data_IF_291413475481
#
_entry.id   IF_291413475481
#
_cell.length_a   1.000
_cell.length_b   1.000
_cell.length_c   1.000
_cell.angle_alpha   90.00
_cell.angle_beta   90.00
_cell.angle_gamma   90.00
#
_symmetry.space_group_name_H-M   'P 1'
#
loop_
_entity.id
_entity.type
_entity.pdbx_description
1 polymer ?
#
# COMPACT_ATOMS: atom_id res chain seq x y z
N UNK A 1 -58.27 46.81 -44.78
CA UNK A 1 -57.75 45.91 -45.21
C UNK A 1 -56.39 46.08 -44.72
N UNK A 2 -55.80 45.32 -43.81
CA UNK A 2 -54.30 45.98 -42.99
C UNK A 2 -53.41 44.67 -43.53
N UNK A 3 -52.59 44.65 -44.27
CA UNK A 3 -51.30 44.50 -44.47
C UNK A 3 -50.49 43.49 -43.34
N UNK A 4 -50.18 42.09 -42.89
CA UNK A 4 -49.20 41.56 -42.17
C UNK A 4 -48.16 41.71 -42.31
N UNK A 5 -47.57 42.17 -42.11
CA UNK A 5 -45.50 41.94 -41.93
C UNK A 5 -45.35 40.56 -40.98
N UNK A 6 -44.72 40.03 -42.24
CA UNK A 6 -44.05 38.74 -40.93
C UNK A 6 -42.63 39.16 -41.34
N UNK A 7 -42.23 39.40 -39.93
CA UNK A 7 -41.31 39.01 -39.15
C UNK A 7 -40.08 37.31 -39.06
N UNK A 8 -39.27 37.75 -39.70
CA UNK A 8 -38.32 36.19 -39.88
C UNK A 8 -37.21 36.94 -38.80
N UNK A 9 -37.77 35.85 -37.88
CA UNK A 9 -36.47 35.50 -36.96
C UNK A 9 -35.50 34.62 -37.38
N UNK A 10 -34.13 35.54 -37.88
CA UNK A 10 -32.71 34.56 -38.21
C UNK A 10 -32.27 33.88 -36.71
N UNK A 11 -32.49 32.74 -36.70
CA UNK A 11 -31.89 31.87 -34.95
C UNK A 11 -30.45 31.57 -35.76
N UNK A 12 -29.59 32.32 -34.90
CA UNK A 12 -28.26 31.82 -35.51
C UNK A 12 -27.12 30.51 -34.86
N UNK A 13 -26.65 29.55 -35.71
CA UNK A 13 -26.05 28.67 -35.46
C UNK A 13 -24.77 28.68 -34.49
N UNK A 14 -24.46 29.67 -33.82
CA UNK A 14 -23.21 29.65 -33.01
C UNK A 14 -23.15 29.35 -31.84
N UNK A 15 -24.32 28.92 -30.82
CA UNK A 15 -24.45 28.48 -29.63
C UNK A 15 -24.53 26.77 -30.11
N UNK A 16 -24.10 25.80 -30.66
CA UNK A 16 -23.85 24.62 -30.73
C UNK A 16 -22.30 24.35 -31.13
N UNK A 17 -21.70 25.33 -31.17
CA UNK A 17 -20.41 24.98 -31.76
C UNK A 17 -20.03 25.15 -30.69
N UNK A 18 -20.09 25.81 -29.74
CA UNK A 18 -19.58 26.12 -28.24
C UNK A 18 -19.84 25.07 -27.27
N UNK A 19 -20.87 24.54 -27.34
CA UNK A 19 -21.04 23.49 -26.83
C UNK A 19 -20.44 21.89 -26.90
N UNK A 20 -19.72 22.05 -28.43
CA UNK A 20 -19.31 20.60 -28.99
C UNK A 20 -17.72 20.92 -28.56
N UNK A 21 -17.44 22.22 -28.48
CA UNK A 21 -15.99 22.72 -28.14
C UNK A 21 -15.36 22.40 -26.78
N UNK A 22 -16.43 22.49 -25.82
CA UNK A 22 -16.74 22.25 -24.22
C UNK A 22 -16.31 21.23 -24.47
N UNK A 23 -17.09 19.71 -25.46
CA UNK A 23 -17.09 18.90 -24.76
C UNK A 23 -16.23 18.07 -24.94
N UNK A 24 -15.34 17.98 -26.15
CA UNK A 24 -14.07 17.88 -26.70
C UNK A 24 -12.72 18.05 -25.43
N UNK A 25 -12.47 19.40 -25.25
CA UNK A 25 -11.93 19.43 -23.79
C UNK A 25 -11.65 18.76 -22.73
N UNK A 26 -13.22 18.22 -22.52
CA UNK A 26 -13.01 17.64 -21.35
C UNK A 26 -12.78 15.78 -21.79
N UNK A 27 -13.17 15.44 -23.09
CA UNK A 27 -12.53 13.86 -23.06
C UNK A 27 -11.49 13.93 -23.31
N UNK A 28 -10.54 15.14 -23.98
CA UNK A 28 -8.70 15.34 -24.20
C UNK A 28 -8.22 15.05 -22.90
N UNK A 29 -8.99 15.64 -21.74
CA UNK A 29 -8.39 15.77 -20.21
C UNK A 29 -8.57 14.44 -19.58
N UNK A 30 -9.33 13.36 -19.57
CA UNK A 30 -9.30 12.09 -19.15
C UNK A 30 -8.78 11.22 -19.93
N UNK A 31 -7.73 11.37 -21.10
CA UNK A 31 -7.28 10.26 -22.00
C UNK A 31 -5.91 10.82 -21.66
N UNK A 32 -5.40 11.56 -20.57
CA UNK A 32 -4.22 12.07 -20.71
C UNK A 32 -3.98 11.15 -18.91
N UNK A 33 -4.84 10.80 -18.21
CA UNK A 33 -4.45 10.36 -16.96
C UNK A 33 -4.21 9.00 -16.77
N UNK A 34 -3.31 8.69 -15.74
CA UNK A 34 -2.78 7.82 -15.22
C UNK A 34 -3.80 6.83 -14.08
N UNK A 35 -3.98 6.14 -14.30
CA UNK A 35 -4.54 4.82 -13.98
C UNK A 35 -4.28 4.20 -13.42
N UNK A 36 -4.56 4.26 -11.66
CA UNK A 36 -4.11 2.74 -10.80
C UNK A 36 -4.51 2.24 -9.94
N UNK A 37 -4.72 1.04 -8.95
CA UNK A 37 -5.58 0.39 -8.73
C UNK A 37 -4.59 -0.47 -7.19
N UNK A 38 -4.83 -0.67 -6.24
CA UNK A 38 -4.50 -1.67 -5.12
C UNK A 38 -4.21 -0.87 -3.80
N UNK A 39 -2.87 -1.20 -3.12
CA UNK A 39 -2.50 -0.97 -2.24
C UNK A 39 -2.93 0.12 -1.40
N UNK A 40 -3.95 0.07 -0.36
CA UNK A 40 -4.32 0.93 0.65
C UNK A 40 -3.19 1.49 1.23
N UNK A 41 -2.28 0.72 1.84
CA UNK A 41 -1.63 1.25 2.47
C UNK A 41 -0.27 2.35 1.97
N UNK A 42 -0.14 2.03 0.71
CA UNK A 42 0.63 3.40 -0.35
C UNK A 42 -0.19 4.46 -0.42
N UNK A 43 -1.72 4.43 -0.41
CA UNK A 43 -2.33 5.34 -1.54
C UNK A 43 -1.94 7.03 -0.57
N UNK A 44 -1.84 7.34 0.65
CA UNK A 44 -1.07 8.75 0.99
C UNK A 44 0.30 8.93 0.05
N UNK A 45 1.17 8.24 0.12
CA UNK A 45 2.58 8.46 -0.67
C UNK A 45 2.13 8.48 -2.24
N UNK A 46 1.41 7.73 -2.88
CA UNK A 46 1.04 8.18 -4.53
C UNK A 46 0.37 9.12 -4.45
N UNK A 47 -0.59 9.54 -3.24
CA UNK A 47 -1.32 10.95 -3.39
C UNK A 47 -0.56 11.60 -3.46
N UNK A 48 0.85 12.44 -2.60
CA UNK A 48 1.43 13.46 -2.44
C UNK A 48 2.15 13.28 -3.69
N UNK A 49 3.31 12.50 -3.87
CA UNK A 49 3.53 12.16 -5.27
C UNK A 49 2.60 12.79 -6.83
N UNK A 50 1.56 12.51 -6.51
CA UNK A 50 0.55 12.65 -7.55
C UNK A 50 0.43 14.21 -7.85
N UNK A 51 0.55 14.82 -6.67
CA UNK A 51 0.08 16.50 -6.29
C UNK A 51 1.09 16.78 -6.72
N UNK A 52 2.59 16.59 -6.10
CA UNK A 52 3.63 17.49 -6.59
C UNK A 52 3.89 16.77 -8.10
N UNK A 53 3.78 15.91 -8.89
CA UNK A 53 4.13 15.61 -10.38
C UNK A 53 3.42 16.65 -10.87
N UNK A 54 1.96 16.79 -10.75
CA UNK A 54 0.94 17.36 -11.74
C UNK A 54 1.37 18.85 -11.70
N UNK A 55 2.20 19.58 -10.96
CA UNK A 55 2.51 20.87 -11.03
C UNK A 55 3.58 20.75 -11.39
N UNK A 56 4.75 19.85 -12.49
CA UNK A 56 5.16 20.31 -13.48
C UNK A 56 5.19 19.12 -15.11
N UNK A 57 4.12 18.83 -14.91
CA UNK A 57 3.44 17.67 -15.86
C UNK A 57 2.18 17.65 -16.07
N UNK A 58 1.44 17.83 -17.38
CA UNK A 58 0.09 18.22 -17.63
C UNK A 58 -0.69 16.72 -17.15
N UNK A 59 -0.52 15.31 -16.77
CA UNK A 59 -0.89 14.11 -16.74
C UNK A 59 -0.75 13.90 -14.97
N UNK A 60 -2.14 13.59 -14.57
CA UNK A 60 -2.70 13.49 -13.39
C UNK A 60 -2.64 11.95 -12.99
N UNK A 61 -2.28 11.53 -11.86
CA UNK A 61 -2.85 9.95 -11.27
C UNK A 61 -4.27 10.30 -10.39
N UNK A 62 -5.06 9.18 -11.19
CA UNK A 62 -6.18 8.70 -10.41
C UNK A 62 -5.77 7.23 -9.56
N UNK A 63 -5.85 7.25 -8.63
CA UNK A 63 -5.15 5.76 -8.09
C UNK A 63 -6.62 5.57 -6.98
N UNK A 64 -7.19 4.32 -6.86
CA UNK A 64 -7.86 3.48 -6.17
C UNK A 64 -7.77 2.66 -5.30
N UNK A 65 -7.66 2.88 -4.24
CA UNK A 65 -7.11 2.03 -3.16
C UNK A 65 -7.86 0.81 -2.85
N UNK A 66 -8.15 0.03 -3.63
CA UNK A 66 -8.92 -1.26 -3.28
C UNK A 66 -8.42 -2.60 -2.83
N UNK A 67 -7.04 -2.60 -2.12
CA UNK A 67 -6.45 -3.07 -1.99
C UNK A 67 -5.61 -4.47 -2.64
N UNK A 68 -4.05 -4.79 -2.33
CA UNK A 68 -3.51 -5.46 -3.27
C UNK A 68 -4.39 -6.60 -4.00
N UNK A 69 -5.07 -7.79 -3.45
CA UNK A 69 -5.69 -8.61 -4.02
C UNK A 69 -6.46 -7.92 -5.24
N UNK A 70 -6.90 -6.63 -5.21
CA UNK A 70 -8.06 -6.59 -5.82
C UNK A 70 -7.34 -5.51 -7.26
N UNK A 71 -6.73 -4.88 -6.42
CA UNK A 71 -5.32 -3.96 -7.45
C UNK A 71 -4.71 -4.81 -8.61
N UNK A 72 -4.16 -6.18 -8.40
CA UNK A 72 -3.71 -6.99 -9.01
C UNK A 72 -4.89 -7.20 -10.08
N UNK A 73 -5.64 -8.02 -9.79
CA UNK A 73 -6.70 -8.23 -10.09
C UNK A 73 -7.29 -7.05 -11.13
N UNK A 74 -7.14 -5.89 -11.10
CA UNK A 74 -7.86 -4.79 -12.07
C UNK A 74 -6.38 -5.44 -13.00
N UNK A 75 -5.05 -5.04 -13.26
CA UNK A 75 -4.06 -5.21 -13.75
C UNK A 75 -4.22 -6.02 -14.80
N UNK A 76 -4.34 -7.74 -14.10
CA UNK A 76 -4.36 -8.35 -14.84
C UNK A 76 -5.32 -8.62 -15.82
N UNK A 77 -6.40 -7.75 -15.57
CA UNK A 77 -7.36 -7.68 -16.91
C UNK A 77 -7.24 -6.49 -17.56
N UNK A 78 -5.84 -5.84 -17.31
CA UNK A 78 -5.70 -4.38 -18.28
C UNK A 78 -6.84 -3.08 -17.67
N UNK A 79 -7.27 -3.42 -16.92
CA UNK A 79 -8.47 -2.62 -15.84
C UNK A 79 -7.59 -0.83 -16.04
N UNK A 80 -6.54 -1.16 -15.26
CA UNK A 80 -5.83 0.15 -14.77
C UNK A 80 -4.33 0.34 -16.05
N UNK A 81 -3.40 1.14 -15.35
CA UNK A 81 -2.04 0.97 -15.84
C UNK A 81 -1.04 0.64 -15.41
N UNK A 82 -1.79 0.52 -13.97
CA UNK A 82 -0.35 -0.63 -13.16
C UNK A 82 -1.40 -0.51 -11.98
N UNK A 83 -1.16 -1.97 -11.28
CA UNK A 83 -1.91 -2.71 -10.14
C UNK A 83 -1.06 -2.34 -8.95
N UNK A 84 -1.04 -1.56 -7.81
CA UNK A 84 -0.15 -2.13 -6.34
C UNK A 84 -0.10 -2.97 -5.67
N UNK A 85 0.62 -3.71 -5.02
CA UNK A 85 0.47 -4.53 -4.39
C UNK A 85 1.58 -4.73 -3.30
N UNK A 86 1.36 -4.74 -1.73
CA UNK A 86 2.08 -4.63 -0.91
C UNK A 86 2.58 -6.53 -0.75
N UNK A 87 2.17 -7.15 -1.93
CA UNK A 87 2.55 -9.18 -1.88
C UNK A 87 3.41 -8.35 -3.04
N UNK A 88 4.52 -9.23 -3.33
CA UNK A 88 5.35 -9.92 -4.41
C UNK A 88 4.78 -11.22 -4.89
N UNK A 89 4.30 -10.84 -6.44
CA UNK A 89 3.93 -11.87 -7.30
C UNK A 89 4.76 -12.90 -7.43
N UNK A 90 4.84 -14.36 -7.47
CA UNK A 90 5.91 -15.42 -7.92
C UNK A 90 6.13 -14.65 -9.37
N UNK A 91 7.21 -15.16 -9.68
CA UNK A 91 8.17 -15.23 -10.92
C UNK A 91 7.12 -16.17 -12.59
N UNK A 92 6.50 -17.40 -11.82
CA UNK A 92 5.78 -18.37 -12.36
C UNK A 92 4.10 -17.01 -13.16
N UNK A 93 3.89 -16.49 -11.65
CA UNK A 93 2.49 -15.67 -12.29
C UNK A 93 2.54 -14.23 -12.93
N UNK A 94 3.67 -13.73 -12.72
CA UNK A 94 4.08 -12.43 -13.18
C UNK A 94 4.75 -12.98 -15.05
N UNK A 95 5.09 -14.01 -15.42
CA UNK A 95 5.29 -14.54 -16.83
C UNK A 95 3.93 -14.99 -17.21
N UNK A 96 2.86 -15.85 -16.30
CA UNK A 96 1.34 -16.23 -17.27
C UNK A 96 0.72 -14.95 -17.23
N UNK A 97 0.95 -13.90 -16.43
CA UNK A 97 0.01 -12.80 -16.74
C UNK A 97 1.01 -11.25 -17.67
N UNK A 98 1.59 -11.58 -18.02
CA UNK A 98 2.79 -10.84 -19.13
C UNK A 98 2.75 -9.61 -18.54
N UNK A 99 3.52 -9.65 -16.69
CA UNK A 99 3.90 -8.71 -16.15
C UNK A 99 5.14 -8.66 -15.68
N UNK A 100 6.01 -7.27 -15.33
CA UNK A 100 6.67 -6.78 -14.65
C UNK A 100 6.57 -6.32 -13.08
N UNK A 101 7.05 -6.79 -12.28
CA UNK A 101 6.93 -5.80 -11.04
C UNK A 101 7.94 -5.34 -10.27
N UNK A 102 8.05 -4.33 -9.46
CA UNK A 102 9.09 -3.73 -8.97
C UNK A 102 8.56 -2.86 -8.01
N UNK A 103 9.76 -2.85 -6.33
CA UNK A 103 9.49 -1.92 -4.99
C UNK A 103 9.57 -0.36 -5.60
N UNK A 104 8.08 0.71 -4.90
CA UNK A 104 7.78 1.60 -4.82
C UNK A 104 8.34 2.53 -3.57
N UNK A 105 8.15 1.84 -2.09
CA UNK A 105 8.49 2.19 -0.99
C UNK A 105 8.28 1.04 0.25
N UNK A 106 8.72 1.75 1.12
CA UNK A 106 8.68 0.60 2.52
C UNK A 106 7.98 1.10 3.35
N UNK A 107 7.33 0.51 4.52
CA UNK A 107 6.65 0.92 5.54
C UNK A 107 6.22 -0.40 6.26
N UNK A 108 6.22 -0.20 7.63
CA UNK A 108 5.58 -1.22 8.79
C UNK A 108 3.88 -1.47 8.98
N UNK A 109 3.76 -3.01 9.31
CA UNK A 109 2.50 -3.35 9.85
C UNK A 109 2.77 -3.13 11.12
N UNK A 110 1.41 -2.40 11.76
CA UNK A 110 1.48 -2.17 13.43
C UNK A 110 0.63 -2.64 13.95
N UNK A 111 0.17 -3.37 15.03
CA UNK A 111 -0.14 -3.74 15.91
C UNK A 111 -0.73 -2.20 16.45
N UNK A 112 -2.08 -2.34 16.70
CA UNK A 112 -2.41 -0.59 17.16
C UNK A 112 -3.93 -1.23 18.45
N UNK A 113 -4.26 -0.32 19.26
CA UNK A 113 -4.81 -0.44 20.19
C UNK A 113 -5.77 0.84 20.30
N UNK A 114 -7.12 0.24 20.92
CA UNK A 114 -7.49 1.72 21.42
C UNK A 114 -8.57 0.87 22.86
N UNK A 115 -7.23 0.84 24.02
CA UNK A 115 -7.29 1.25 25.50
C UNK A 115 -6.96 2.09 26.10
N UNK A 116 -8.35 3.04 27.20
CA UNK A 116 -8.19 4.26 27.69
C UNK A 116 -6.83 4.55 28.47
N UNK A 117 -6.40 5.61 28.14
CA UNK A 117 -5.26 6.06 28.74
C UNK A 117 -4.05 5.68 28.82
N UNK A 118 -4.04 4.82 27.60
CA UNK A 118 -2.78 3.97 26.87
C UNK A 118 -1.92 4.83 26.57
N UNK A 119 -0.56 4.92 26.47
CA UNK A 119 0.16 5.93 25.77
C UNK A 119 0.95 4.64 24.66
N UNK A 120 0.88 5.58 23.47
CA UNK A 120 1.70 5.43 22.14
C UNK A 120 2.90 3.73 22.75
N UNK A 121 3.22 2.81 22.28
CA UNK A 121 4.33 1.91 22.85
C UNK A 121 4.71 1.64 24.28
N UNK A 122 3.00 1.97 25.20
CA UNK A 122 3.58 1.46 26.48
C UNK A 122 3.24 -0.54 26.62
N UNK A 123 1.94 -0.69 25.50
CA UNK A 123 1.88 -2.22 25.43
C UNK A 123 3.23 -2.99 24.87
N UNK A 124 3.54 -3.83 25.05
CA UNK A 124 4.23 -4.91 25.04
C UNK A 124 3.74 -6.27 24.04
N UNK A 125 4.16 -6.34 23.16
CA UNK A 125 3.77 -8.10 22.82
C UNK A 125 4.83 -8.69 21.90
N UNK A 126 4.52 -10.10 22.59
CA UNK A 126 5.25 -10.56 21.03
C UNK A 126 4.42 -11.09 20.36
N UNK A 127 5.04 -12.63 18.95
CA UNK A 127 4.51 -12.73 18.00
C UNK A 127 3.47 -13.63 18.75
N UNK A 128 3.65 -14.58 19.59
CA UNK A 128 3.34 -15.72 19.84
C UNK A 128 2.06 -15.48 20.83
N UNK A 129 2.04 -14.24 21.59
CA UNK A 129 0.98 -13.53 22.63
C UNK A 129 -0.06 -12.85 21.20
N UNK A 130 0.55 -11.99 20.37
CA UNK A 130 -0.25 -11.70 19.55
C UNK A 130 -1.46 -12.65 18.90
N UNK A 131 0.00 -14.01 18.09
CA UNK A 131 -1.11 -14.73 17.41
C UNK A 131 -2.15 -15.61 18.06
N UNK A 132 -1.74 -15.45 19.55
CA UNK A 132 -3.01 -16.53 20.22
C UNK A 132 -4.28 -15.34 20.69
N UNK A 133 -3.84 -14.01 20.15
CA UNK A 133 -4.96 -12.98 20.27
C UNK A 133 -6.19 -13.08 19.41
N UNK A 134 -5.32 -13.33 17.94
CA UNK A 134 -5.88 -13.69 17.02
C UNK A 134 -6.57 -14.64 16.85
N UNK A 135 -6.18 -15.43 17.27
CA UNK A 135 -6.47 -16.54 17.27
C UNK A 135 -7.81 -17.00 18.12
N UNK A 136 -7.95 -15.98 19.29
CA UNK A 136 -8.88 -16.17 19.73
C UNK A 136 -9.15 -17.11 21.26
N UNK A 137 -7.94 -17.81 21.47
CA UNK A 137 -7.19 -18.11 22.42
C UNK A 137 -6.70 -17.35 23.86
N UNK A 138 -6.44 -15.74 24.10
CA UNK A 138 -6.19 -14.54 24.11
C UNK A 138 -7.66 -13.81 24.21
N UNK A 139 -8.57 -13.82 25.03
CA UNK A 139 -10.28 -12.93 24.83
C UNK A 139 -9.94 -11.99 25.96
N UNK A 140 -9.43 -11.30 27.17
CA UNK A 140 -9.57 -10.28 28.23
C UNK A 140 -8.05 -9.74 28.18
N UNK A 141 -8.11 -8.39 28.67
CA UNK A 141 -6.42 -7.65 28.14
C UNK A 141 -5.95 -7.88 29.21
N UNK A 142 -6.58 -8.26 30.73
CA UNK A 142 -5.51 -9.04 31.60
C UNK A 142 -5.18 -10.01 31.79
N UNK A 143 -5.07 -11.03 30.97
CA UNK A 143 -4.98 -12.25 30.50
C UNK A 143 -3.52 -12.40 30.56
N UNK A 144 -3.05 -13.19 31.76
CA UNK A 144 -1.62 -13.62 32.66
C UNK A 144 -0.55 -13.30 31.61
N UNK A 145 -0.69 -13.94 30.41
CA UNK A 145 0.30 -14.12 29.71
C UNK A 145 0.54 -12.28 29.18
N UNK A 146 -0.64 -11.81 28.82
CA UNK A 146 -0.01 -10.18 28.43
C UNK A 146 0.23 -9.24 29.53
N UNK A 147 -0.01 -10.19 31.03
CA UNK A 147 0.62 -9.25 32.07
C UNK A 147 2.09 -9.59 32.08
N UNK A 148 2.47 -10.77 31.67
CA UNK A 148 3.73 -10.98 32.15
C UNK A 148 4.56 -10.27 31.14
N UNK A 149 4.43 -9.74 29.75
CA UNK A 149 5.08 -8.80 29.12
C UNK A 149 4.81 -7.42 29.47
N UNK A 150 3.84 -7.02 30.77
CA UNK A 150 3.78 -5.28 30.98
C UNK A 150 3.59 -5.59 32.32
N UNK A 151 4.22 -5.69 33.38
CA UNK A 151 4.28 -5.96 34.64
C UNK A 151 4.10 -4.28 35.25
N UNK A 152 4.34 -3.16 34.54
CA UNK A 152 3.83 -1.91 34.93
C UNK A 152 2.34 -0.99 34.23
N UNK A 153 2.21 -1.74 33.27
CA UNK A 153 0.61 -1.43 32.54
C UNK A 153 -0.26 -1.98 33.43
N UNK A 154 -1.01 -1.45 33.99
CA UNK A 154 -2.48 -1.15 34.67
C UNK A 154 -3.43 -2.05 33.61
N UNK A 155 -3.36 -3.01 32.34
CA UNK A 155 -4.96 -3.50 31.91
C UNK A 155 -6.05 -3.99 32.43
N UNK A 156 -7.13 -3.55 31.87
CA UNK A 156 -8.48 -3.65 32.08
C UNK A 156 -8.78 -4.95 32.49
N UNK A 157 -9.78 -5.43 33.23
CA UNK A 157 -10.44 -7.15 32.94
C UNK A 157 -12.43 -6.61 31.91
N UNK A 158 -11.18 -6.44 30.93
CA UNK A 158 -12.13 -6.41 30.00
C UNK A 158 -11.41 -6.60 28.51
N UNK A 159 -13.01 -7.77 27.53
CA UNK A 159 -12.58 -8.37 26.69
C UNK A 159 -12.00 -7.71 25.51
N UNK A 160 -11.06 -8.25 24.53
CA UNK A 160 -10.46 -8.37 23.22
C UNK A 160 -11.27 -7.93 22.19
N UNK A 161 -11.55 -6.51 21.51
CA UNK A 161 -12.32 -6.74 20.25
C UNK A 161 -11.04 -6.64 19.18
N UNK A 162 -11.22 -7.32 18.25
CA UNK A 162 -10.57 -7.69 17.06
C UNK A 162 -11.17 -6.93 15.77
N UNK A 163 -10.35 -6.13 15.30
CA UNK A 163 -10.39 -5.55 14.02
C UNK A 163 -9.60 -5.90 13.28
N UNK A 164 -10.24 -6.31 11.80
CA UNK A 164 -9.48 -6.75 10.88
C UNK A 164 -9.72 -6.54 9.65
N UNK A 165 -8.99 -6.90 7.89
CA UNK A 165 -9.36 -6.62 7.22
C UNK A 165 -10.22 -7.70 6.16
N UNK A 166 -10.99 -7.16 5.71
CA UNK A 166 -12.28 -7.70 4.91
C UNK A 166 -11.97 -8.36 3.75
N UNK A 167 -11.22 -7.38 3.22
CA UNK A 167 -10.44 -7.52 1.48
C UNK A 167 -9.16 -8.36 1.63
N UNK A 168 -8.77 -8.39 -0.05
CA UNK A 168 -7.30 -8.80 0.05
C UNK A 168 -6.84 -8.02 0.20
N UNK A 169 -5.93 -7.85 1.34
CA UNK A 169 -4.85 -6.95 1.73
C UNK A 169 -3.32 -7.79 2.08
N UNK A 170 -2.44 -6.86 1.41
CA UNK A 170 -1.07 -6.84 1.49
C UNK A 170 -0.65 -6.61 2.73
N UNK A 171 -1.38 -5.74 4.09
CA UNK A 171 -1.13 -5.38 5.57
C UNK A 171 -1.36 -6.72 6.14
N UNK A 172 -2.76 -7.38 5.55
CA UNK A 172 -3.27 -8.93 6.62
C UNK A 172 -2.09 -9.93 5.79
N UNK A 173 -1.53 -10.08 4.84
CA UNK A 173 -0.27 -11.18 3.91
C UNK A 173 0.95 -11.09 5.40
N UNK A 174 1.65 -9.75 5.57
CA UNK A 174 2.53 -10.04 6.23
C UNK A 174 2.25 -9.83 7.62
N UNK A 175 1.38 -9.38 8.02
CA UNK A 175 0.46 -9.67 9.22
C UNK A 175 0.47 -11.32 9.54
N UNK A 176 0.17 -12.16 9.00
CA UNK A 176 -0.41 -13.63 8.79
C UNK A 176 0.88 -14.79 8.71
N UNK A 177 1.78 -13.85 7.60
CA UNK A 177 3.43 -14.19 7.85
C UNK A 177 3.97 -14.32 9.07
N UNK A 178 4.00 -13.24 9.46
CA UNK A 178 4.62 -12.76 11.05
C UNK A 178 4.17 -14.02 11.79
N UNK A 179 3.16 -14.15 11.91
CA UNK A 179 2.32 -14.58 12.55
C UNK A 179 2.58 -16.49 12.80
N UNK A 180 2.84 -16.92 11.58
CA UNK A 180 3.02 -17.75 10.91
C UNK A 180 4.55 -18.28 11.41
N UNK A 181 5.21 -17.57 11.39
CA UNK A 181 7.14 -17.63 11.97
C UNK A 181 6.74 -17.87 13.04
N UNK A 182 6.49 -16.82 14.16
CA UNK A 182 6.16 -16.55 15.30
C UNK A 182 5.16 -17.68 16.02
N UNK A 183 4.32 -18.42 15.65
CA UNK A 183 3.35 -19.53 16.48
C UNK A 183 2.90 -20.45 15.60
N UNK A 184 3.25 -21.64 15.99
CA UNK A 184 2.66 -23.29 15.48
C UNK A 184 1.22 -22.86 14.99
N UNK A 185 0.50 -22.79 16.24
CA UNK A 185 -0.87 -22.82 15.89
C UNK A 185 -1.93 -21.98 14.85
N UNK A 186 -1.26 -21.08 14.57
CA UNK A 186 -1.67 -20.09 13.71
C UNK A 186 -1.43 -20.53 12.04
N UNK A 187 -0.18 -20.55 12.19
CA UNK A 187 0.79 -21.44 10.80
C UNK A 187 -0.27 -22.81 10.48
N UNK A 188 -0.98 -23.44 11.48
CA UNK A 188 -1.75 -25.12 10.86
C UNK A 188 -2.87 -24.20 10.77
N UNK A 189 -3.51 -23.57 11.36
CA UNK A 189 -5.02 -23.16 10.83
C UNK A 189 -5.04 -22.52 10.08
N UNK A 190 -4.42 -21.17 9.56
CA UNK A 190 -4.38 -19.97 8.90
C UNK A 190 -3.31 -20.11 7.78
N UNK A 191 -2.16 -20.35 8.39
CA UNK A 191 -1.17 -19.99 7.52
C UNK A 191 -0.97 -18.59 7.15
N UNK A 192 -0.53 -18.50 5.76
CA UNK A 192 -0.08 -17.07 5.60
C UNK A 192 -1.21 -16.39 4.29
N UNK A 193 -2.26 -15.74 4.08
CA UNK A 193 -2.55 -15.21 2.98
C UNK A 193 -3.33 -14.11 3.66
N UNK A 194 -3.94 -13.32 2.23
CA UNK A 194 -4.01 -12.14 2.20
C UNK A 194 -5.70 -11.65 2.50
N UNK A 195 -6.15 -12.88 2.51
CA UNK A 195 -7.50 -12.58 3.21
C UNK A 195 -7.87 -14.16 4.14
N UNK A 196 -8.95 -13.75 5.29
CA UNK A 196 -9.39 -15.16 5.65
C UNK A 196 -10.76 -15.07 5.99
N UNK A 197 -11.32 -16.16 6.17
CA UNK A 197 -12.57 -16.40 6.74
C UNK A 197 -12.49 -15.93 7.89
N UNK A 198 -12.64 -14.70 8.46
CA UNK A 198 -12.63 -14.42 10.41
C UNK A 198 -13.80 -15.10 10.79
N UNK A 199 -13.84 -15.48 12.35
CA UNK A 199 -14.92 -15.81 12.89
C UNK A 199 -15.74 -15.13 13.56
N UNK A 200 -17.22 -15.46 13.68
CA UNK A 200 -18.13 -14.62 14.10
C UNK A 200 -17.74 -13.52 15.21
N UNK A 201 -18.43 -12.46 15.36
CA UNK A 201 -17.85 -11.13 16.30
C UNK A 201 -16.59 -10.46 16.22
N UNK A 202 -15.61 -10.76 14.94
CA UNK A 202 -14.63 -10.04 14.27
C UNK A 202 -15.12 -8.72 13.73
N UNK A 203 -14.95 -7.65 14.03
CA UNK A 203 -15.41 -6.45 13.09
C UNK A 203 -14.12 -6.46 11.66
N UNK A 204 -14.63 -6.42 10.77
CA UNK A 204 -14.03 -6.99 9.20
C UNK A 204 -14.35 -6.03 8.79
N UNK A 205 -13.50 -4.53 8.39
CA UNK A 205 -13.70 -3.77 7.16
C UNK A 205 -12.47 -3.70 6.30
N UNK A 206 -13.04 -3.00 5.15
CA UNK A 206 -12.05 -3.11 4.14
C UNK A 206 -11.64 -1.74 3.63
N UNK A 207 -10.09 -1.51 3.81
CA UNK A 207 -8.74 -0.87 3.17
C UNK A 207 -8.69 -0.51 4.53
N UNK A 208 -7.27 0.39 4.81
CA UNK A 208 -6.17 0.80 6.06
C UNK A 208 -7.32 2.01 6.54
N UNK A 209 -7.80 2.68 6.09
CA UNK A 209 -8.74 3.87 6.50
C UNK A 209 -9.83 3.73 7.71
N UNK A 210 -10.51 2.82 6.52
CA UNK A 210 -11.72 2.28 7.88
C UNK A 210 -11.51 1.24 8.92
N UNK A 211 -10.23 0.90 8.65
CA UNK A 211 -9.29 -0.27 10.25
C UNK A 211 -9.28 1.04 11.02
N UNK A 212 -8.53 2.20 10.71
CA UNK A 212 -8.25 3.61 11.46
C UNK A 212 -9.47 3.52 12.13
N UNK A 213 -10.39 4.06 11.29
CA UNK A 213 -11.92 4.42 11.66
C UNK A 213 -12.47 3.65 12.81
N UNK A 214 -12.80 2.28 12.83
CA UNK A 214 -12.78 1.59 13.21
C UNK A 214 -12.29 0.90 14.63
N UNK A 215 -11.28 1.49 14.82
CA UNK A 215 -10.19 1.71 15.78
C UNK A 215 -10.61 2.66 16.91
N UNK A 216 -10.89 3.49 16.05
CA UNK A 216 -10.98 4.61 16.94
C UNK A 216 -12.45 4.80 17.78
N UNK A 217 -13.24 3.99 17.03
CA UNK A 217 -14.83 3.47 17.46
C UNK A 217 -15.12 2.50 18.38
N UNK A 218 -13.93 2.27 18.29
CA UNK A 218 -13.92 0.65 19.25
C UNK A 218 -13.06 0.96 20.50
N UNK A 219 -13.61 0.86 21.51
CA UNK A 219 -12.96 1.00 23.11
C UNK A 219 -12.66 -0.36 23.22
N UNK A 220 -11.29 -0.72 23.74
CA UNK A 220 -10.78 -1.96 23.60
C UNK A 220 -10.51 -3.06 22.97
N UNK A 221 -10.02 -2.38 22.06
CA UNK A 221 -10.50 -3.46 20.47
C UNK A 221 -8.86 -3.31 20.00
N UNK A 222 -8.26 -4.31 19.53
CA UNK A 222 -6.92 -4.41 19.09
C UNK A 222 -6.88 -4.62 17.27
N UNK A 223 -5.88 -3.77 16.33
CA UNK A 223 -5.80 -3.81 14.83
C UNK A 223 -4.47 -3.90 14.75
N UNK A 224 -4.62 -4.50 13.37
CA UNK A 224 -3.14 -4.15 12.60
C UNK A 224 -3.47 -3.24 11.38
N UNK A 225 -2.39 -2.26 11.26
CA UNK A 225 -2.38 -1.37 10.02
C UNK A 225 -1.50 -0.94 9.94
N UNK A 226 -1.14 -0.16 9.05
CA UNK A 226 0.00 0.49 8.29
C UNK A 226 0.51 1.79 8.64
N UNK A 227 1.69 1.82 9.01
CA UNK A 227 2.46 2.63 10.16
C UNK A 227 1.95 4.11 9.70
N UNK A 228 1.81 4.68 8.40
CA UNK A 228 1.39 6.09 8.55
C UNK A 228 0.18 6.54 8.69
N UNK A 229 -0.86 5.73 8.59
CA UNK A 229 -2.63 5.28 9.09
C UNK A 229 -2.15 5.62 11.00
N UNK A 230 -1.54 4.72 11.36
CA UNK A 230 -1.26 4.75 12.92
C UNK A 230 -0.96 6.05 13.29
N UNK A 231 -0.46 6.78 12.60
CA UNK A 231 0.53 8.16 12.82
C UNK A 231 -0.17 9.02 12.93
N UNK A 232 -0.94 9.24 11.20
CA UNK A 232 -1.76 10.66 11.31
C UNK A 232 -2.91 10.60 11.89
N UNK A 233 -3.43 9.35 11.64
CA UNK A 233 -4.64 9.01 12.80
C UNK A 233 -4.67 9.13 14.74
N UNK A 234 -3.19 8.78 15.15
CA UNK A 234 -3.06 9.46 16.08
C UNK A 234 -3.15 7.77 17.25
N UNK A 235 -3.13 6.74 16.81
CA UNK A 235 -3.36 5.52 17.09
C UNK A 235 -2.09 5.03 17.82
N UNK A 236 -2.53 4.35 19.24
CA UNK A 236 -1.55 3.72 20.14
C UNK A 236 -0.92 2.60 19.61
N UNK A 237 0.32 2.42 19.23
CA UNK A 237 1.08 1.70 18.84
C UNK A 237 1.01 0.41 19.91
N UNK A 238 1.61 -0.74 19.64
CA UNK A 238 2.37 -2.12 20.64
C UNK A 238 3.50 -1.53 19.90
N UNK A 239 4.65 -1.72 21.31
CA UNK A 239 6.11 -2.03 20.92
C UNK A 239 6.29 -3.63 20.50
N UNK A 240 6.60 -4.44 20.03
CA UNK A 240 6.86 -5.50 19.34
C UNK A 240 8.19 -6.56 19.38
N UNK A 241 7.95 -7.83 20.38
CA UNK A 241 9.17 -8.43 20.33
C UNK A 241 9.63 -8.58 18.91
N UNK A 242 11.21 -8.36 18.54
CA UNK A 242 11.48 -8.83 17.64
C UNK A 242 12.46 -10.33 17.45
N UNK A 243 12.87 -10.68 16.30
CA UNK A 243 13.87 -11.92 16.23
C UNK A 243 15.20 -11.86 17.12
N UNK A 244 15.53 -10.63 17.64
CA UNK A 244 16.88 -10.47 18.33
C UNK A 244 16.41 -10.74 20.44
N UNK A 245 14.87 -10.81 20.41
CA UNK A 245 14.10 -11.01 21.63
C UNK A 245 13.94 -9.35 22.22
N UNK A 246 14.20 -8.03 21.57
CA UNK A 246 14.50 -6.85 22.03
C UNK A 246 12.67 -6.56 21.89
N UNK A 247 12.33 -5.91 23.09
CA UNK A 247 11.24 -4.85 22.18
C UNK A 247 11.12 -3.57 21.39
N UNK A 248 10.87 -3.61 20.43
CA UNK A 248 11.28 -2.15 19.40
C UNK A 248 9.60 -1.57 19.00
N UNK A 249 10.31 -0.04 18.75
CA UNK A 249 8.94 0.99 18.57
C UNK A 249 8.76 0.77 16.60
N UNK A 250 7.40 1.16 16.10
CA UNK A 250 7.27 1.61 14.96
C UNK A 250 7.61 2.72 14.89
N UNK A 251 8.70 2.76 13.67
CA UNK A 251 8.91 4.39 13.25
C UNK A 251 9.99 3.74 11.62
N UNK A 252 10.24 5.29 10.97
CA UNK A 252 11.59 4.79 9.64
C UNK A 252 12.21 3.77 9.82
N UNK A 253 13.10 4.37 11.27
CA UNK A 253 14.33 4.44 11.57
C UNK A 253 14.36 2.16 11.62
N UNK A 254 13.05 1.95 12.12
CA UNK A 254 12.72 0.45 12.64
C UNK A 254 12.62 -0.33 11.28
N UNK A 255 12.31 0.60 10.74
CA UNK A 255 12.00 -0.48 9.01
C UNK A 255 12.88 -0.28 8.42
N UNK A 256 13.49 0.58 8.22
CA UNK A 256 15.43 0.71 7.85
C UNK A 256 16.15 0.01 7.90
N UNK A 257 16.06 -0.41 9.69
CA UNK A 257 17.10 -1.47 10.19
C UNK A 257 16.73 -2.26 9.23
N UNK A 258 15.57 -3.23 9.70
CA UNK A 258 14.97 -4.31 9.15
C UNK A 258 15.61 -4.38 7.32
N UNK A 259 15.22 -3.62 6.44
CA UNK A 259 16.00 -3.47 5.55
C UNK A 259 17.49 -3.80 4.77
N UNK A 260 18.11 -2.94 6.31
CA UNK A 260 19.77 -3.17 6.26
C UNK A 260 20.15 -4.78 6.37
N UNK A 261 19.21 -5.46 7.14
CA UNK A 261 19.40 -6.47 7.54
C UNK A 261 18.98 -7.41 6.40
N UNK A 262 18.35 -7.40 4.86
CA UNK A 262 17.73 -8.33 4.14
C UNK A 262 18.54 -8.14 2.88
N UNK A 263 17.93 -9.03 1.69
CA UNK A 263 18.59 -9.14 0.38
C UNK A 263 18.45 -8.05 -0.41
N UNK A 264 16.98 -7.04 -0.12
CA UNK A 264 17.14 -6.07 -0.61
C UNK A 264 18.23 -5.07 -0.39
N UNK A 265 18.55 -4.91 0.47
CA UNK A 265 19.71 -4.01 0.82
C UNK A 265 21.74 -4.74 0.18
N UNK A 266 21.66 -5.85 0.71
CA UNK A 266 23.31 -6.69 0.30
C UNK A 266 23.18 -6.94 -0.94
N UNK A 267 21.32 -7.09 -1.91
CA UNK A 267 22.01 -7.44 -3.61
C UNK A 267 21.41 -6.43 -4.01
N UNK A 268 20.13 -6.03 -3.57
CA UNK A 268 19.14 -5.69 -4.61
C UNK A 268 18.13 -6.18 -4.82
N UNK A 269 18.07 -7.52 -3.99
CA UNK A 269 17.27 -8.62 -4.37
C UNK A 269 15.88 -8.17 -3.64
N UNK A 270 14.68 -8.37 -4.23
CA UNK A 270 13.23 -7.71 -4.07
C UNK A 270 12.28 -8.34 -3.88
N UNK A 271 12.89 -9.61 -4.37
CA UNK A 271 11.98 -11.12 -4.65
C UNK A 271 11.46 -11.66 -2.98
N UNK A 272 12.56 -11.44 -1.95
CA UNK A 272 12.37 -12.17 -0.56
C UNK A 272 11.12 -11.24 0.56
N UNK A 273 10.84 -11.56 1.32
CA UNK A 273 10.09 -10.93 2.15
C UNK A 273 10.79 -10.28 3.37
N UNK A 274 10.94 -9.02 3.68
CA UNK A 274 11.52 -8.42 4.78
C UNK A 274 11.05 -8.26 6.47
N UNK A 275 10.20 -9.53 6.30
CA UNK A 275 9.26 -10.06 7.71
C UNK A 275 10.77 -10.45 8.63
N UNK A 276 10.43 -10.28 9.77
CA UNK A 276 11.31 -10.84 11.25
C UNK A 276 12.62 -11.20 11.05
N UNK A 277 13.02 -10.15 10.79
CA UNK A 277 14.89 -9.98 10.20
C UNK A 277 15.69 -9.64 11.27
N UNK A 278 17.00 -10.20 11.66
CA UNK A 278 17.82 -9.92 12.01
C UNK A 278 17.99 -8.28 12.72
N UNK A 279 18.50 -7.88 13.68
CA UNK A 279 19.02 -6.29 13.66
C UNK A 279 18.30 -6.13 15.23
N UNK A 280 19.05 -5.75 16.22
CA UNK A 280 18.20 -5.43 17.74
C UNK A 280 17.21 -4.08 17.84
N UNK A 281 17.03 -3.56 16.52
CA UNK A 281 15.99 -2.40 15.92
C UNK A 281 15.41 -2.57 14.90
N UNK A 282 15.61 -4.32 14.26
CA UNK A 282 14.41 -4.07 13.21
C UNK A 282 13.36 -4.45 14.12
N UNK A 283 12.05 -3.51 13.13
CA UNK A 283 10.80 -3.77 13.16
C UNK A 283 10.19 -5.37 12.50
N UNK A 284 9.83 -6.34 13.14
CA UNK A 284 9.75 -7.72 12.65
C UNK A 284 8.05 -7.45 11.73
N UNK A 285 7.37 -6.59 11.41
CA UNK A 285 6.41 -6.77 10.41
C UNK A 285 6.97 -5.46 9.33
N UNK A 286 7.74 -5.55 8.42
CA UNK A 286 8.20 -4.98 7.96
C UNK A 286 7.99 -5.13 5.95
N UNK A 287 7.34 -4.17 5.68
CA UNK A 287 6.73 -4.64 3.86
C UNK A 287 7.22 -3.85 3.25
N UNK A 288 7.45 -3.87 1.66
CA UNK A 288 7.57 -3.43 0.66
C UNK A 288 6.04 -2.89 -0.28
N UNK A 289 5.70 -1.73 -0.68
CA UNK A 289 5.30 -1.94 -1.73
C UNK A 289 5.59 -1.60 -3.07
N UNK A 290 4.98 -2.58 -4.17
CA UNK A 290 5.54 -2.86 -5.42
C UNK A 290 4.20 -2.16 -6.60
N UNK A 291 4.46 -1.89 -7.45
CA UNK A 291 3.89 -1.62 -8.93
C UNK A 291 3.94 -3.15 -10.07
N UNK A 292 2.62 -3.65 -10.50
CA UNK A 292 2.58 -4.28 -11.49
C UNK A 292 2.61 -3.29 -12.72
N UNK A 293 2.99 -3.86 -13.56
CA UNK A 293 2.41 -2.84 -15.20
C UNK A 293 2.65 -3.87 -16.20
N UNK A 294 2.09 -4.08 -17.62
CA UNK A 294 2.60 -5.10 -18.90
C UNK A 294 3.97 -4.89 -19.18
N UNK A 295 4.52 -6.10 -19.32
CA UNK A 295 5.64 -6.23 -19.91
C UNK A 295 5.67 -5.98 -21.28
N UNK A 296 4.66 -6.20 -21.78
CA UNK A 296 4.13 -5.51 -23.36
C UNK A 296 2.81 -4.95 -23.27
N UNK A 297 3.14 -4.17 -23.74
CA UNK A 297 1.78 -2.83 -23.36
C UNK A 297 1.53 -2.81 -25.28
N UNK A 298 -0.05 -3.02 -25.09
CA UNK A 298 -1.08 -2.53 -26.29
C UNK A 298 -1.42 -1.19 -26.44
N UNK A 299 -1.17 -0.55 -24.73
CA UNK A 299 -1.10 1.03 -24.89
C UNK A 299 -0.11 1.73 -24.67
N UNK A 300 1.34 2.06 -25.24
CA UNK A 300 2.27 2.00 -25.03
C UNK A 300 2.42 3.67 -24.35
N UNK A 301 1.70 4.28 -25.15
CA UNK A 301 1.50 5.74 -24.37
C UNK A 301 0.98 6.14 -22.82
N UNK A 302 0.43 5.35 -22.28
CA UNK A 302 -0.22 5.57 -21.33
C UNK A 302 0.75 4.95 -20.35
N UNK A 303 1.31 3.19 -20.64
CA UNK A 303 2.41 2.41 -19.64
C UNK A 303 3.49 3.65 -20.04
N UNK A 304 4.03 4.16 -20.73
CA UNK A 304 5.17 5.33 -20.50
C UNK A 304 4.87 5.95 -19.70
N UNK A 305 3.92 7.03 -19.39
CA UNK A 305 3.22 8.03 -18.77
C UNK A 305 3.62 7.41 -17.66
N UNK A 306 2.50 5.97 -17.12
CA UNK A 306 2.64 5.65 -15.77
C UNK A 306 4.62 5.09 -15.07
N UNK A 307 5.35 4.72 -16.34
CA UNK A 307 6.08 4.55 -16.06
C UNK A 307 6.66 5.80 -15.58
N UNK A 308 6.43 7.19 -16.41
CA UNK A 308 7.33 8.31 -16.24
C UNK A 308 7.45 8.58 -14.79
N UNK A 309 5.62 8.68 -14.37
CA UNK A 309 5.31 9.09 -13.11
C UNK A 309 6.36 8.17 -12.04
N UNK A 310 6.45 7.27 -11.82
CA UNK A 310 7.32 6.06 -10.94
C UNK A 310 8.82 6.37 -11.47
N UNK A 311 9.16 6.65 -12.01
CA UNK A 311 10.89 6.46 -12.34
C UNK A 311 10.64 8.18 -11.74
N UNK A 312 9.70 9.62 -12.10
CA UNK A 312 10.05 10.71 -11.37
C UNK A 312 9.84 10.55 -9.83
N UNK A 313 9.49 9.52 -9.41
CA UNK A 313 9.04 9.64 -8.34
C UNK A 313 10.35 9.04 -7.29
N UNK A 314 11.06 7.87 -7.88
CA UNK A 314 12.51 7.53 -7.67
C UNK A 314 13.46 8.93 -7.37
N UNK A 315 13.50 9.44 -8.30
CA UNK A 315 14.43 10.82 -8.29
C UNK A 315 14.03 12.33 -7.25
N UNK A 316 12.60 12.14 -7.26
CA UNK A 316 12.26 13.09 -6.49
C UNK A 316 11.24 13.04 -5.41
N UNK A 317 11.14 12.05 -5.03
CA UNK A 317 10.03 11.35 -4.18
C UNK A 317 10.34 10.63 -2.85
N UNK A 318 11.65 10.93 -2.83
CA UNK A 318 12.18 10.08 -1.33
C UNK A 318 11.62 11.25 -0.04
N UNK A 319 11.69 12.35 -0.15
CA UNK A 319 11.65 13.69 0.97
C UNK A 319 10.06 13.64 0.77
N UNK A 320 9.35 13.37 0.04
CA UNK A 320 7.69 13.03 -0.17
C UNK A 320 7.50 11.63 0.39
N UNK A 321 7.97 10.60 0.41
CA UNK A 321 7.99 9.45 0.90
C UNK A 321 8.08 9.35 2.53
N UNK A 322 9.06 10.35 2.81
CA UNK A 322 9.22 10.44 4.46
C UNK A 322 8.54 11.26 5.05
N UNK A 323 7.64 12.35 4.32
CA UNK A 323 6.51 13.20 4.69
C UNK A 323 5.67 12.19 5.04
N UNK A 324 5.29 11.48 3.99
CA UNK A 324 4.27 10.31 3.87
C UNK A 324 4.16 9.15 5.12
N UNK A 325 5.35 9.47 5.68
CA UNK A 325 5.55 8.05 6.74
C UNK A 325 6.31 7.03 6.14
N UNK A 326 6.98 6.94 4.91
CA UNK A 326 7.59 6.04 4.60
C UNK A 326 8.61 5.80 4.28
N UNK A 327 9.46 4.40 4.01
CA UNK A 327 10.81 4.67 4.39
C UNK A 327 11.33 4.82 2.69
N UNK A 328 11.63 5.39 2.47
CA UNK A 328 12.53 5.39 0.74
C UNK A 328 13.40 3.72 0.41
N UNK A 329 13.22 3.33 -1.37
CA UNK A 329 13.94 2.45 -1.31
C UNK A 329 15.49 2.72 -1.29
N UNK A 330 16.33 1.76 -0.82
CA UNK A 330 17.83 1.75 -1.25
C UNK A 330 18.38 1.62 -2.34
N UNK A 331 19.50 2.52 -2.71
CA UNK A 331 19.83 2.69 -4.07
C UNK A 331 19.89 1.74 -4.84
N UNK A 332 20.40 0.35 -4.50
CA UNK A 332 20.79 -0.89 -4.93
C UNK A 332 18.98 -1.24 -5.63
N UNK A 333 18.40 -1.35 -4.73
CA UNK A 333 17.20 -2.01 -4.64
C UNK A 333 16.20 -1.12 -6.02
N UNK A 334 16.21 0.45 -6.14
CA UNK A 334 16.14 1.09 -7.21
C UNK A 334 17.12 0.62 -8.37
N UNK A 335 18.09 0.65 -8.35
CA UNK A 335 18.64 0.13 -9.57
C UNK A 335 18.12 -1.29 -10.33
N UNK A 336 17.69 -2.30 -9.01
CA UNK A 336 16.67 -3.75 -9.72
C UNK A 336 16.00 -2.87 -10.21
N UNK A 337 15.28 -2.09 -9.51
CA UNK A 337 13.88 -1.93 -10.50
C UNK A 337 13.80 -1.00 -11.74
N UNK A 338 14.81 -1.05 -11.82
CA UNK A 338 15.06 0.13 -13.41
C UNK A 338 15.42 -1.00 -14.05
N UNK A 339 15.65 -1.64 -13.78
CA UNK A 339 16.56 -3.24 -14.30
C UNK A 339 14.99 -4.49 -15.30
N UNK A 340 13.96 -4.33 -14.00
CA UNK A 340 12.62 -4.42 -14.32
C UNK A 340 11.89 -3.47 -15.22
N UNK A 341 11.93 -2.45 -15.24
CA UNK A 341 11.00 -1.21 -16.23
C UNK A 341 12.17 -1.12 -17.31
N UNK A 342 13.65 -1.38 -17.44
CA UNK A 342 13.53 -1.89 -18.83
C UNK A 342 13.04 -2.52 -19.79
N UNK A 343 12.75 -3.62 -18.85
CA UNK A 343 12.35 -5.02 -19.90
C UNK A 343 10.84 -4.56 -20.39
N UNK A 344 9.95 -3.39 -20.31
CA UNK A 344 8.95 -2.86 -20.65
C UNK A 344 9.36 -2.56 -21.96
N UNK A 345 8.03 -2.91 -22.90
CA UNK A 345 7.92 -2.78 -24.55
C UNK A 345 6.70 -2.33 -24.45
N UNK A 346 6.44 -1.88 -26.04
CA UNK A 346 4.93 -1.69 -26.50
C UNK A 346 4.69 -3.02 -27.55
N UNK A 347 3.80 -3.20 -27.91
CA UNK A 347 3.55 -4.45 -28.95
C UNK A 347 4.26 -3.99 -30.02
N UNK A 348 4.25 -2.64 -31.06
CA UNK A 348 4.90 -2.37 -32.16
C UNK A 348 6.54 -2.63 -31.78
N UNK A 349 7.11 -3.13 -31.07
CA UNK A 349 8.29 -3.30 -30.81
C UNK A 349 9.31 -2.64 -29.74
N UNK A 350 8.80 -1.53 -29.72
CA UNK A 350 9.78 -0.12 -28.69
C UNK A 350 9.82 -0.25 -27.77
N UNK A 351 10.79 -0.30 -27.58
CA UNK A 351 11.47 -0.62 -25.94
C UNK A 351 10.90 0.83 -25.16
N UNK A 352 10.06 1.01 -24.31
CA UNK A 352 9.80 2.10 -23.71
C UNK A 352 10.28 2.29 -22.73
N UNK A 353 10.76 1.19 -21.69
CA UNK A 353 11.82 1.04 -20.71
C UNK A 353 13.29 1.71 -20.95
N UNK A 354 13.85 1.17 -21.89
CA UNK A 354 15.07 1.58 -22.34
C UNK A 354 15.47 2.96 -22.48
N UNK A 355 13.99 3.39 -23.57
CA UNK A 355 14.09 5.09 -23.77
C UNK A 355 13.82 5.79 -23.02
N UNK A 356 13.23 5.27 -21.64
CA UNK A 356 12.77 6.17 -20.61
C UNK A 356 14.14 5.92 -19.78
N UNK A 357 15.00 4.90 -19.62
CA UNK A 357 16.20 5.01 -19.05
C UNK A 357 17.35 6.18 -20.13
N UNK A 358 17.54 6.24 -21.93
CA UNK A 358 18.17 7.33 -22.08
C UNK A 358 17.88 8.32 -21.94
N UNK A 359 16.97 8.48 -21.16
CA UNK A 359 16.20 10.46 -20.98
C UNK A 359 16.64 10.55 -19.79
N UNK A 360 16.92 9.52 -18.73
CA UNK A 360 16.83 9.79 -17.69
C UNK A 360 18.67 9.97 -17.47
N UNK A 361 19.56 10.07 -18.36
CA UNK A 361 21.04 9.73 -18.53
C UNK A 361 21.11 11.34 -19.05
N UNK A 362 20.65 11.92 -19.96
CA UNK A 362 20.77 13.03 -20.15
C UNK A 362 20.73 14.41 -19.32
#
# INVERSE_FOLDING_TARGET
>A
MPTQTRIHTLFTPICHAALLLLASAQAASAADNINGAGSSAASPVYKIWATEYAKTHATALVYDPVGSGAGMAKINKREVDFGASDIIASAADLKKNGLVMFPTVITGVVPVVNLAKLQSNALRLNGDVLARIFLGQIVQWDAPEIRALNPEVKLPARPIHLIVRADGSGTTYHFSDYLSRTNAAWKQKYGVANHFAWPAGVIAVKGSAEVSKAVRATPDSIAYIDYNYMVDDGLAAVSMKNAEGQFVEANTESFHEAVMHSTWYTTGDFSTEINDLAGAKSWPITMGTYIAIPRVSATGERTERALQFITWAYLNGDTLARQAKFVPLPERVQASAYAEIAKVSAESGESIGMKLMGNLLK
#
